data_IF_677526468965
#
_entry.id   IF_677526468965
#
_cell.length_a   1.000
_cell.length_b   1.000
_cell.length_c   1.000
_cell.angle_alpha   90.00
_cell.angle_beta   90.00
_cell.angle_gamma   90.00
#
_symmetry.space_group_name_H-M   'P 1'
#
loop_
_entity.id
_entity.type
_entity.pdbx_description
1 polymer ?
#
# COMPACT_ATOMS: atom_id res chain seq x y z
N UNK A 1 -11.49 -20.07 -2.40
CA UNK A 1 -10.62 -20.96 -0.63
C UNK A 1 -9.20 -20.41 -0.38
N UNK A 2 -8.52 -19.94 -1.07
CA UNK A 2 -7.19 -19.33 -0.85
C UNK A 2 -7.30 -17.85 0.12
N UNK A 3 -8.82 -17.09 -0.26
CA UNK A 3 -9.04 -15.90 0.19
C UNK A 3 -8.68 -15.87 2.03
N UNK A 4 -9.44 -16.68 2.93
CA UNK A 4 -9.22 -16.76 4.22
C UNK A 4 -7.93 -17.09 5.15
N UNK A 5 -7.45 -17.96 4.31
CA UNK A 5 -6.45 -18.30 4.66
C UNK A 5 -5.35 -17.16 4.80
N UNK A 6 -5.22 -15.98 3.49
CA UNK A 6 -4.23 -15.32 3.46
C UNK A 6 -4.59 -14.12 4.76
N UNK A 7 -5.87 -14.33 4.93
CA UNK A 7 -6.25 -13.14 6.01
C UNK A 7 -5.62 -13.34 7.45
N UNK A 8 -6.14 -15.03 7.75
CA UNK A 8 -5.72 -15.55 8.51
C UNK A 8 -4.21 -15.51 9.40
N UNK A 9 -3.11 -15.82 8.15
CA UNK A 9 -1.65 -15.61 8.07
C UNK A 9 -1.20 -13.86 8.40
N UNK A 10 -2.19 -12.82 8.15
CA UNK A 10 -2.13 -11.52 8.02
C UNK A 10 -2.23 -10.87 9.64
N UNK A 11 -3.20 -11.64 10.32
CA UNK A 11 -2.52 -11.52 11.69
C UNK A 11 -1.73 -11.69 12.60
N UNK A 12 -0.72 -12.25 12.24
CA UNK A 12 0.33 -12.50 12.94
C UNK A 12 1.75 -12.28 12.19
N UNK A 13 1.64 -11.83 10.75
CA UNK A 13 2.51 -11.83 9.70
C UNK A 13 3.19 -10.08 10.00
N UNK A 14 3.92 -10.03 9.49
CA UNK A 14 4.31 -8.12 9.25
C UNK A 14 3.75 -8.18 7.97
N UNK A 15 2.97 -6.47 8.05
CA UNK A 15 2.47 -5.97 6.71
C UNK A 15 3.30 -5.38 5.38
N UNK A 16 4.11 -6.02 4.93
CA UNK A 16 5.16 -5.95 4.32
C UNK A 16 4.59 -4.61 2.90
N UNK A 17 4.18 -3.81 3.72
CA UNK A 17 3.67 -1.93 2.80
C UNK A 17 4.55 -1.51 2.05
N UNK A 18 6.08 -1.69 2.01
CA UNK A 18 7.13 -1.26 1.24
C UNK A 18 7.48 -1.81 -0.14
N UNK A 19 7.53 -3.08 -0.17
CA UNK A 19 6.70 -4.29 -1.21
C UNK A 19 6.04 -4.51 -1.98
N UNK A 20 4.42 -3.80 -1.21
CA UNK A 20 3.68 -3.10 -2.17
C UNK A 20 3.38 -1.84 -2.82
N UNK A 21 3.83 -1.18 -2.43
CA UNK A 21 4.26 0.30 -3.38
C UNK A 21 5.17 0.22 -4.12
N UNK A 22 6.28 -0.40 -4.55
CA UNK A 22 7.11 -1.26 -4.93
C UNK A 22 6.43 -1.93 -5.90
N UNK A 23 5.66 -2.80 -5.79
CA UNK A 23 5.37 -3.65 -6.80
C UNK A 23 3.91 -2.88 -7.46
N UNK A 24 3.64 -2.13 -6.92
CA UNK A 24 2.20 -1.03 -7.66
C UNK A 24 2.73 0.05 -8.53
N UNK A 25 3.90 0.73 -8.21
CA UNK A 25 4.90 1.46 -8.94
C UNK A 25 5.66 0.36 -10.13
N UNK A 26 5.91 -0.66 -9.91
CA UNK A 26 6.44 -1.21 -11.37
C UNK A 26 5.02 -2.03 -12.28
N UNK A 27 4.39 -1.73 -11.57
CA UNK A 27 2.93 -2.32 -12.02
C UNK A 27 2.63 -1.03 -13.36
N UNK A 28 3.69 0.48 -13.29
CA UNK A 28 2.87 1.55 -13.91
C UNK A 28 1.67 2.11 -13.23
N UNK A 29 1.40 1.75 -12.05
CA UNK A 29 0.52 2.58 -11.32
C UNK A 29 1.17 4.36 -11.30
N UNK A 30 0.29 5.31 -11.34
CA UNK A 30 0.57 6.65 -11.15
C UNK A 30 0.26 7.62 -9.72
N UNK A 31 -1.21 6.68 -9.36
CA UNK A 31 -2.05 7.50 -9.22
C UNK A 31 -2.37 6.35 -7.82
N UNK A 32 -2.19 6.78 -6.10
CA UNK A 32 -3.09 5.74 -4.97
C UNK A 32 -3.48 6.97 -4.36
N UNK A 33 -5.43 6.36 -4.36
CA UNK A 33 -6.01 7.46 -3.30
C UNK A 33 -6.28 6.72 -1.93
N UNK A 34 -5.77 7.00 -0.93
CA UNK A 34 -5.66 7.03 0.66
C UNK A 34 -7.11 7.16 0.94
N UNK A 35 -7.81 6.19 0.97
CA UNK A 35 -9.15 5.96 1.76
C UNK A 35 -9.42 6.07 3.43
N UNK A 36 -9.68 7.58 4.54
CA UNK A 36 -9.66 7.33 5.46
C UNK A 36 -9.33 9.09 6.23
N UNK A 37 -9.73 8.73 7.64
CA UNK A 37 -8.87 9.99 8.41
C UNK A 37 -7.48 9.84 8.08
N UNK A 38 -7.01 11.11 8.11
CA UNK A 38 -5.96 11.30 7.70
C UNK A 38 -4.85 11.24 6.46
N UNK A 39 -3.89 11.28 6.90
CA UNK A 39 -2.60 10.86 5.38
C UNK A 39 -1.20 10.03 5.53
N UNK A 40 -1.67 9.14 6.31
CA UNK A 40 -0.39 7.89 7.18
C UNK A 40 -0.16 7.36 6.12
N UNK A 41 -0.40 6.75 5.27
CA UNK A 41 -0.50 5.71 3.51
C UNK A 41 0.15 6.73 2.75
N UNK A 42 -0.60 7.82 2.80
CA UNK A 42 0.04 9.08 1.99
C UNK A 42 1.44 9.34 1.98
N UNK A 43 2.08 9.77 3.29
CA UNK A 43 3.18 9.79 3.53
C UNK A 43 4.24 9.05 3.77
N UNK A 44 3.36 7.56 3.95
CA UNK A 44 4.82 6.52 3.81
C UNK A 44 5.02 6.27 2.19
N UNK A 45 3.83 6.22 1.35
CA UNK A 45 4.24 6.07 -0.09
C UNK A 45 4.98 6.64 -0.67
N UNK A 46 4.91 8.17 -0.12
CA UNK A 46 5.90 9.17 -0.65
C UNK A 46 7.38 9.14 -0.49
N UNK A 47 7.45 8.47 0.64
CA UNK A 47 9.05 7.88 1.09
C UNK A 47 9.08 6.55 0.83
N UNK A 48 8.63 5.66 0.09
CA UNK A 48 8.82 4.48 -0.50
C UNK A 48 9.65 4.97 -1.97
N UNK A 49 8.52 5.17 -2.64
CA UNK A 49 8.67 5.68 -4.12
C UNK A 49 8.40 7.17 -4.06
N UNK A 50 8.67 7.92 -5.58
CA UNK A 50 8.83 9.49 -5.96
C UNK A 50 7.45 9.29 -6.88
N UNK A 51 7.62 8.56 -7.68
CA UNK A 51 7.16 8.20 -8.91
C UNK A 51 5.59 7.96 -8.90
N UNK A 52 5.24 7.34 -7.65
CA UNK A 52 3.67 7.08 -7.59
C UNK A 52 3.16 8.43 -6.60
N UNK A 53 2.59 8.75 -7.16
CA UNK A 53 1.40 10.06 -6.38
C UNK A 53 0.49 9.65 -5.82
N UNK A 54 0.77 9.85 -4.30
CA UNK A 54 -0.34 10.11 -3.60
C UNK A 54 -0.95 10.63 -3.11
N UNK A 55 -2.38 10.86 -3.13
CA UNK A 55 -3.91 11.53 -2.82
C UNK A 55 -4.67 11.08 -1.33
N UNK A 56 -5.15 11.73 -0.25
CA UNK A 56 -5.79 11.46 0.53
C UNK A 56 -7.18 11.94 -0.30
N UNK A 57 -8.52 11.01 -0.49
CA UNK A 57 -9.70 11.03 -0.54
C UNK A 57 -10.56 11.60 -0.28
#
# INVERSE_FOLDING_TARGET
MLSVDALVRQLYSPVQWTKTVEFMASQGVEHLYEVGPGKVLTGLTKRIVDTLTAFRA
#
